data_IF_733326690217
#
_entry.id   IF_733326690217
#
_cell.length_a   1.000
_cell.length_b   1.000
_cell.length_c   1.000
_cell.angle_alpha   90.00
_cell.angle_beta   90.00
_cell.angle_gamma   90.00
#
_symmetry.space_group_name_H-M   'P 1'
#
loop_
_entity.id
_entity.type
_entity.pdbx_description
1 polymer ?
#
# COMPACT_ATOMS: atom_id res chain seq x y z
N UNK A 1 28.01 25.82 19.20
CA UNK A 1 27.59 24.34 20.23
C UNK A 1 27.56 23.66 19.34
N UNK A 2 28.35 22.14 20.32
CA UNK A 2 28.18 21.19 19.83
C UNK A 2 26.75 20.37 19.82
N UNK A 3 26.58 19.33 18.98
CA UNK A 3 24.98 18.65 18.48
C UNK A 3 25.63 17.60 19.36
N UNK A 4 24.67 17.79 20.32
CA UNK A 4 24.60 16.58 20.95
C UNK A 4 23.65 15.21 19.73
N UNK A 5 24.32 14.60 19.28
CA UNK A 5 24.31 13.29 18.66
C UNK A 5 23.81 12.16 19.56
N UNK A 6 22.83 12.11 20.10
CA UNK A 6 22.30 11.01 20.53
C UNK A 6 21.88 10.16 19.32
N UNK A 7 21.78 8.83 20.04
CA UNK A 7 21.24 7.34 19.15
C UNK A 7 19.75 8.06 18.98
N UNK A 8 19.25 8.45 17.34
CA UNK A 8 17.84 8.83 17.29
C UNK A 8 16.64 8.09 17.73
N UNK A 9 16.14 7.31 18.25
CA UNK A 9 15.00 6.69 17.64
C UNK A 9 14.33 6.79 16.83
N UNK A 10 13.48 5.91 16.26
CA UNK A 10 12.81 6.13 15.10
C UNK A 10 11.02 5.60 15.30
N UNK A 11 10.06 6.04 15.12
CA UNK A 11 9.03 5.20 14.91
C UNK A 11 8.80 4.84 13.88
N UNK A 12 8.27 3.58 13.56
CA UNK A 12 7.38 3.07 12.24
C UNK A 12 6.04 2.67 12.62
N UNK A 13 4.96 3.24 11.87
CA UNK A 13 3.59 2.77 11.48
C UNK A 13 3.39 1.64 10.38
N UNK A 14 2.69 0.69 10.43
CA UNK A 14 2.11 -0.01 9.15
C UNK A 14 0.74 -0.63 9.49
N UNK A 15 -0.44 -0.47 8.44
CA UNK A 15 -1.90 -1.04 8.61
C UNK A 15 -1.41 -2.16 7.33
N UNK A 16 -0.65 -1.96 6.06
CA UNK A 16 -0.27 -3.31 5.54
C UNK A 16 0.87 -4.02 4.84
N UNK A 17 0.65 -5.14 4.54
CA UNK A 17 1.81 -5.83 4.40
C UNK A 17 3.12 -5.04 3.66
N UNK A 18 2.52 -4.26 2.25
CA UNK A 18 3.27 -3.52 1.84
C UNK A 18 3.89 -2.28 2.42
N UNK A 19 2.91 -1.51 2.92
CA UNK A 19 3.94 -0.69 3.74
C UNK A 19 5.21 -1.26 4.79
N UNK A 20 5.05 -2.49 5.48
CA UNK A 20 6.41 -2.98 6.05
C UNK A 20 7.38 -2.99 4.99
N UNK A 21 7.41 -3.09 3.83
CA UNK A 21 8.18 -3.25 2.57
C UNK A 21 9.03 -1.76 2.74
N UNK A 22 8.27 -0.61 2.45
CA UNK A 22 8.82 0.69 2.28
C UNK A 22 9.51 1.30 3.60
N UNK A 23 8.69 0.77 4.80
CA UNK A 23 9.53 1.10 6.01
C UNK A 23 10.61 0.53 6.14
N UNK A 24 10.85 -0.81 5.59
CA UNK A 24 12.29 -1.32 5.65
C UNK A 24 13.00 -1.07 4.73
N UNK A 25 12.49 -0.55 3.61
CA UNK A 25 13.79 -0.08 2.68
C UNK A 25 14.05 1.64 3.24
N UNK A 26 13.24 2.33 3.74
CA UNK A 26 13.66 3.57 4.32
C UNK A 26 14.49 3.10 5.20
N UNK A 27 14.33 1.99 6.07
CA UNK A 27 15.19 1.63 7.25
C UNK A 27 16.65 1.72 6.80
N UNK A 28 16.72 0.83 5.53
CA UNK A 28 17.78 0.28 5.16
C UNK A 28 18.30 1.47 4.28
N UNK A 29 17.55 2.27 3.50
CA UNK A 29 17.98 2.90 2.12
C UNK A 29 19.18 4.16 3.67
N UNK A 30 18.53 4.33 4.68
CA UNK A 30 18.62 5.88 5.56
C UNK A 30 19.97 5.24 6.05
N UNK A 31 19.84 3.58 6.86
CA UNK A 31 20.98 3.34 7.64
C UNK A 31 20.33 3.73 8.96
N UNK A 32 19.36 3.39 9.51
CA UNK A 32 18.71 3.71 10.49
C UNK A 32 18.44 1.99 11.30
N UNK A 33 19.25 2.55 12.75
CA UNK A 33 19.70 1.58 13.42
C UNK A 33 18.88 1.82 14.65
N UNK A 34 18.56 2.27 15.16
CA UNK A 34 17.43 2.30 16.42
C UNK A 34 16.23 2.46 16.10
N UNK A 35 15.80 1.52 15.58
CA UNK A 35 14.16 1.29 15.13
C UNK A 35 12.85 0.71 15.73
N UNK A 36 11.89 0.87 15.97
CA UNK A 36 10.88 0.74 16.56
C UNK A 36 9.75 0.35 15.68
N UNK A 37 9.09 -0.73 15.42
CA UNK A 37 7.69 -0.87 14.44
C UNK A 37 6.19 -1.32 15.21
N UNK A 38 5.51 -0.38 15.04
CA UNK A 38 4.21 -0.70 15.20
C UNK A 38 2.88 -1.35 13.77
N UNK A 39 2.46 -2.34 14.25
CA UNK A 39 1.73 -2.94 13.29
C UNK A 39 0.09 -2.78 13.62
N UNK A 40 -0.73 -2.01 13.15
CA UNK A 40 -2.16 -2.11 13.27
C UNK A 40 -3.31 -2.84 12.12
N UNK A 41 -3.79 -3.52 13.02
CA UNK A 41 -5.09 -4.02 12.83
C UNK A 41 -5.90 -4.23 11.76
N UNK A 42 -5.42 -3.88 10.53
CA UNK A 42 -6.32 -3.61 9.50
C UNK A 42 -5.87 -4.23 8.39
N UNK A 43 -5.80 -5.63 8.05
CA UNK A 43 -5.62 -6.69 7.54
C UNK A 43 -5.04 -7.98 7.75
N UNK A 44 -5.78 -9.09 6.68
CA UNK A 44 -6.17 -10.32 7.37
C UNK A 44 -4.23 -10.83 8.13
N UNK A 45 -4.35 -12.06 9.20
CA UNK A 45 -3.59 -12.24 10.16
C UNK A 45 -2.53 -11.21 10.34
N UNK A 46 -2.92 -9.84 10.89
CA UNK A 46 -1.43 -9.12 10.90
C UNK A 46 -1.06 -9.01 11.99
N UNK A 47 -1.82 -10.27 13.18
CA UNK A 47 -1.16 -10.17 14.53
C UNK A 47 0.02 -11.51 14.10
N UNK A 48 -0.17 -11.80 13.56
CA UNK A 48 0.88 -13.42 12.81
C UNK A 48 1.79 -12.85 12.74
N UNK A 49 1.08 -12.04 11.49
CA UNK A 49 2.59 -11.32 10.21
C UNK A 49 3.54 -10.69 11.44
N UNK A 50 2.99 -9.57 12.39
CA UNK A 50 3.44 -9.02 13.77
C UNK A 50 4.67 -9.91 14.55
N UNK A 51 4.56 -10.66 14.39
CA UNK A 51 5.06 -12.36 14.86
C UNK A 51 6.00 -12.79 14.28
N UNK A 52 5.88 -12.67 13.15
CA UNK A 52 6.74 -13.18 12.09
C UNK A 52 7.80 -12.11 12.00
N UNK A 53 7.48 -10.55 11.64
CA UNK A 53 8.50 -9.58 11.89
C UNK A 53 9.11 -9.44 12.96
N UNK A 54 8.44 -9.90 14.49
CA UNK A 54 9.59 -10.27 15.66
C UNK A 54 10.39 -11.05 15.28
N UNK A 55 10.24 -11.99 14.87
CA UNK A 55 11.40 -13.28 14.91
C UNK A 55 12.32 -13.04 13.96
N UNK A 56 12.61 -11.85 12.80
CA UNK A 56 13.59 -11.43 12.13
C UNK A 56 14.26 -10.96 12.68
N UNK A 57 14.13 -10.09 14.06
CA UNK A 57 15.11 -9.60 14.99
C UNK A 57 15.66 -8.37 14.35
N UNK A 58 15.34 -7.94 13.22
CA UNK A 58 15.48 -6.60 12.40
C UNK A 58 15.68 -5.26 13.19
N UNK A 59 14.13 -4.86 14.20
CA UNK A 59 13.64 -3.95 14.63
C UNK A 59 13.79 -4.42 16.12
N UNK A 60 13.92 -3.11 16.66
CA UNK A 60 14.22 -2.91 18.03
C UNK A 60 13.03 -3.47 19.28
N UNK A 61 12.00 -3.09 18.72
CA UNK A 61 10.79 -3.38 19.08
C UNK A 61 9.94 -3.40 18.22
N UNK A 62 9.22 -4.70 18.06
CA UNK A 62 7.95 -4.75 17.11
C UNK A 62 6.56 -4.73 17.66
N UNK A 63 5.53 -3.98 17.70
CA UNK A 63 4.46 -3.85 18.81
C UNK A 63 3.14 -4.02 17.43
N UNK A 64 1.78 -4.77 18.44
CA UNK A 64 0.81 -5.14 18.01
C UNK A 64 -0.52 -4.05 18.72
N UNK A 65 -1.06 -3.25 17.57
CA UNK A 65 -2.56 -3.08 18.47
C UNK A 65 -3.27 -2.99 17.23
N UNK A 66 -4.52 -3.49 18.21
CA UNK A 66 -6.03 -3.78 17.64
C UNK A 66 -6.95 -2.43 17.38
N UNK A 67 -6.87 -1.85 16.51
CA UNK A 67 -7.46 -0.42 16.02
C UNK A 67 -9.08 -0.67 15.46
N UNK A 68 -8.83 -1.88 14.66
CA UNK A 68 -10.00 -2.22 13.75
C UNK A 68 -11.46 -1.71 13.67
N UNK A 69 -11.93 -1.83 15.44
CA UNK A 69 -13.38 -1.05 15.93
C UNK A 69 -13.36 0.48 15.31
N UNK A 70 -12.25 0.99 15.94
CA UNK A 70 -12.18 2.75 15.88
C UNK A 70 -11.97 2.90 14.28
N UNK A 71 -11.27 2.55 13.58
CA UNK A 71 -11.39 2.96 12.51
C UNK A 71 -12.50 2.81 11.34
N UNK A 72 -13.93 1.73 11.64
CA UNK A 72 -14.97 1.13 11.46
C UNK A 72 -15.90 2.65 11.68
N UNK A 73 -15.68 2.37 13.17
CA UNK A 73 -16.83 3.80 13.59
C UNK A 73 -16.69 5.20 12.86
N UNK A 74 -15.05 5.42 12.66
CA UNK A 74 -14.58 6.73 12.14
C UNK A 74 -15.09 6.62 10.73
N UNK A 75 -15.20 5.89 9.83
CA UNK A 75 -15.62 5.34 8.68
C UNK A 75 -17.33 6.21 8.29
N UNK A 76 -18.19 5.61 9.11
CA UNK A 76 -19.66 6.04 9.51
C UNK A 76 -19.68 7.23 10.04
N UNK A 77 -19.20 7.81 10.33
CA UNK A 77 -19.28 9.40 10.94
C UNK A 77 -19.75 10.42 9.59
N UNK A 78 -20.62 11.16 10.06
CA UNK A 78 -20.86 12.16 9.37
C UNK A 78 -19.56 13.43 9.09
N UNK A 79 -19.40 14.57 7.90
CA UNK A 79 -18.54 15.50 8.19
C UNK A 79 -18.27 16.28 9.66
N UNK A 80 -19.80 16.52 10.21
CA UNK A 80 -19.35 17.19 11.35
C UNK A 80 -18.91 16.19 12.86
N UNK A 81 -19.50 15.38 12.52
CA UNK A 81 -19.13 14.11 14.17
C UNK A 81 -17.62 13.81 13.52
N UNK A 82 -17.15 13.62 12.27
CA UNK A 82 -15.47 13.82 12.33
C UNK A 82 -14.58 14.74 12.40
N UNK A 83 -15.41 15.85 12.58
CA UNK A 83 -14.34 17.13 13.39
C UNK A 83 -14.49 16.93 14.35
N UNK A 84 -15.29 16.59 15.69
CA UNK A 84 -15.47 16.51 16.77
C UNK A 84 -14.65 15.24 17.25
N UNK A 85 -14.68 13.86 16.31
CA UNK A 85 -13.56 12.73 16.29
C UNK A 85 -12.12 13.55 16.98
N UNK A 86 -11.86 13.85 15.44
CA UNK A 86 -10.30 14.46 15.31
C UNK A 86 -9.85 15.24 16.47
N UNK A 87 -10.80 16.03 16.77
CA UNK A 87 -10.60 17.17 17.93
C UNK A 87 -10.40 16.01 19.31
N UNK A 88 -10.77 14.94 19.42
CA UNK A 88 -10.47 13.55 20.76
C UNK A 88 -9.52 13.26 20.44
N UNK A 89 -8.30 13.09 19.71
CA UNK A 89 -7.53 12.42 19.41
C UNK A 89 -6.61 11.57 20.43
N UNK A 90 -6.75 12.33 21.75
CA UNK A 90 -6.02 11.84 22.80
C UNK A 90 -6.57 10.65 23.23
N UNK A 91 -7.79 10.60 22.63
CA UNK A 91 -8.64 9.23 23.50
C UNK A 91 -8.05 7.89 22.50
N UNK A 92 -7.72 8.25 21.48
CA UNK A 92 -7.11 7.33 20.85
C UNK A 92 -5.69 6.87 20.72
N UNK A 93 -4.91 7.49 21.46
CA UNK A 93 -3.40 7.28 21.81
C UNK A 93 -3.49 5.95 22.24
N UNK A 94 -2.65 5.16 21.71
CA UNK A 94 -2.77 3.67 22.71
C UNK A 94 -1.74 3.37 23.86
N UNK A 95 -2.23 2.89 25.20
CA UNK A 95 -1.78 3.21 26.00
C UNK A 95 0.23 2.67 25.56
N UNK A 96 0.19 1.79 25.04
CA UNK A 96 1.46 1.05 25.00
C UNK A 96 2.34 2.15 24.06
N UNK A 97 1.89 3.08 23.77
CA UNK A 97 2.70 4.67 23.25
C UNK A 97 2.49 6.05 24.07
N UNK A 98 1.98 5.50 25.54
CA UNK A 98 1.81 6.71 26.49
C UNK A 98 3.01 7.34 26.82
N UNK A 99 3.89 6.79 26.70
CA UNK A 99 5.49 7.67 26.48
C UNK A 99 5.80 7.66 25.16
N UNK A 100 6.40 8.27 24.87
CA UNK A 100 6.88 8.39 23.22
C UNK A 100 7.97 9.69 23.14
N UNK A 101 8.80 9.57 24.47
CA UNK A 101 10.07 10.69 25.25
C UNK A 101 10.84 10.35 23.99
N UNK A 102 11.47 8.70 23.61
CA UNK A 102 12.67 8.24 23.72
C UNK A 102 13.03 8.24 21.86
N UNK A 103 11.26 8.18 21.34
CA UNK A 103 11.42 9.00 20.07
C UNK A 103 11.84 10.15 19.14
N UNK A 104 12.23 10.55 18.44
CA UNK A 104 13.03 11.98 17.95
C UNK A 104 12.02 12.41 16.76
N UNK A 105 11.39 11.05 15.38
CA UNK A 105 10.72 11.24 14.23
C UNK A 105 9.64 9.72 13.92
N UNK A 106 8.70 10.34 13.74
CA UNK A 106 7.49 9.10 13.28
C UNK A 106 7.75 9.07 12.06
N UNK A 107 7.83 7.94 11.51
CA UNK A 107 7.18 7.80 9.99
C UNK A 107 5.93 6.68 9.95
N UNK A 108 5.25 7.00 8.81
CA UNK A 108 3.86 6.57 8.95
C UNK A 108 3.36 6.75 7.51
N UNK A 109 2.14 5.90 6.98
CA UNK A 109 1.45 5.76 5.85
C UNK A 109 0.25 6.74 5.29
N UNK A 110 -0.17 6.69 6.13
CA UNK A 110 -1.36 7.55 6.40
C UNK A 110 -1.66 8.69 7.30
N UNK A 111 -2.30 9.78 7.42
CA UNK A 111 -2.88 11.34 7.93
C UNK A 111 -4.09 11.22 8.55
N UNK A 112 -5.61 9.67 7.90
CA UNK A 112 -6.48 9.49 8.21
C UNK A 112 -6.73 7.93 9.18
N UNK A 113 -6.05 7.27 9.48
CA UNK A 113 -6.20 6.36 10.02
C UNK A 113 -6.30 7.07 11.63
N UNK A 114 -7.12 6.39 12.30
CA UNK A 114 -7.56 7.51 13.42
C UNK A 114 -6.26 7.33 15.00
N UNK A 115 -5.40 6.05 14.76
CA UNK A 115 -4.69 6.02 15.65
C UNK A 115 -3.16 6.87 15.38
N UNK A 116 -3.14 6.32 14.02
CA UNK A 116 -1.93 7.05 13.34
C UNK A 116 -2.04 8.52 13.37
N UNK A 117 -3.13 8.95 13.38
CA UNK A 117 -3.85 10.60 13.49
C UNK A 117 -3.37 11.32 14.95
N UNK A 118 -3.74 10.43 15.93
CA UNK A 118 -3.16 10.30 17.19
C UNK A 118 -1.62 10.56 17.67
N UNK A 119 -1.14 9.58 16.87
CA UNK A 119 0.23 9.45 17.39
C UNK A 119 1.03 10.76 16.27
N UNK A 120 0.29 11.13 15.30
CA UNK A 120 1.01 11.85 14.62
C UNK A 120 0.95 13.54 15.66
N UNK A 121 -0.17 13.61 16.10
CA UNK A 121 -0.76 14.56 16.69
C UNK A 121 0.02 14.97 18.24
N UNK A 122 0.34 13.55 19.07
CA UNK A 122 1.14 13.68 19.70
C UNK A 122 2.70 14.26 19.37
N UNK A 123 3.07 13.17 18.14
CA UNK A 123 4.72 13.90 17.75
C UNK A 123 4.61 15.56 17.69
N UNK A 124 3.77 15.90 16.72
CA UNK A 124 3.94 16.96 16.25
C UNK A 124 3.69 18.15 17.79
N UNK A 125 2.85 17.70 18.83
CA UNK A 125 2.55 18.86 19.61
C UNK A 125 3.78 18.59 20.35
N UNK A 126 4.79 17.85 20.77
CA UNK A 126 6.08 17.93 20.99
C UNK A 126 7.02 18.52 20.19
N UNK A 127 6.74 19.20 18.91
CA UNK A 127 7.75 19.86 17.92
C UNK A 127 8.92 18.37 17.30
N UNK A 128 8.68 17.29 17.26
CA UNK A 128 8.96 16.20 16.85
C UNK A 128 8.73 16.14 15.67
N UNK A 129 9.60 15.49 14.48
CA UNK A 129 9.23 15.49 13.21
C UNK A 129 8.61 13.91 12.75
N UNK A 130 7.58 14.38 11.32
CA UNK A 130 6.75 13.38 11.27
C UNK A 130 6.65 13.09 9.99
N UNK A 131 7.12 12.25 9.04
CA UNK A 131 7.29 11.99 7.86
C UNK A 131 6.42 10.69 7.50
N UNK A 132 5.16 11.62 6.32
CA UNK A 132 4.80 10.12 5.70
C UNK A 132 5.21 9.61 4.43
N UNK A 133 5.46 8.20 4.85
CA UNK A 133 6.10 7.40 3.54
C UNK A 133 4.69 6.81 1.97
N UNK A 134 5.14 6.32 1.34
CA UNK A 134 4.32 6.06 0.36
C UNK A 134 3.18 4.57 0.93
N UNK A 135 2.33 5.25 0.81
CA UNK A 135 1.06 3.77 0.92
C UNK A 135 0.71 3.27 -0.73
N UNK A 136 1.07 4.21 -1.62
CA UNK A 136 0.50 3.77 -3.11
C UNK A 136 -0.08 4.71 -4.14
N UNK A 137 -0.62 4.99 -4.80
CA UNK A 137 -1.33 6.05 -5.68
C UNK A 137 -1.91 6.64 -5.15
N UNK A 138 -2.66 6.69 -3.59
CA UNK A 138 -3.13 7.42 -3.30
C UNK A 138 -2.82 8.81 -2.76
N UNK A 139 -1.48 8.55 -2.60
CA UNK A 139 -0.22 9.92 -2.30
C UNK A 139 0.09 10.68 -3.38
N UNK A 140 -0.24 10.13 -4.71
CA UNK A 140 -0.03 11.38 -5.58
C UNK A 140 -1.31 11.76 -6.62
N UNK A 141 -2.43 11.24 -6.00
CA UNK A 141 -4.03 11.99 -6.41
C UNK A 141 -5.06 12.85 -5.61
N UNK A 142 -4.94 13.98 -6.04
CA UNK A 142 -5.81 14.53 -5.59
C UNK A 142 -7.53 13.99 -4.77
N UNK A 143 -7.78 14.26 -3.83
CA UNK A 143 -8.85 13.31 -2.94
C UNK A 143 -9.61 14.38 -3.02
N UNK A 144 -9.60 15.38 -2.86
CA UNK A 144 -10.39 16.66 -3.14
C UNK A 144 -11.38 16.50 -4.06
N UNK A 145 -11.39 15.58 -5.07
CA UNK A 145 -12.52 15.72 -6.20
C UNK A 145 -13.77 14.66 -5.83
N UNK A 146 -14.83 15.22 -5.61
CA UNK A 146 -16.30 15.21 -5.35
C UNK A 146 -17.13 15.15 -6.61
N UNK A 147 -17.91 14.13 -6.72
CA UNK A 147 -19.29 14.81 -7.71
C UNK A 147 -19.70 16.19 -6.99
N UNK A 148 -20.12 16.40 -6.10
CA UNK A 148 -21.10 17.69 -5.35
C UNK A 148 -19.81 18.49 -4.88
N UNK A 149 -19.86 19.78 -5.34
CA UNK A 149 -18.78 20.88 -5.55
C UNK A 149 -18.92 21.31 -3.83
N UNK A 150 -19.77 21.51 -2.78
CA UNK A 150 -19.43 21.58 -1.01
C UNK A 150 -18.60 20.70 -0.92
N UNK A 151 -18.68 19.73 -1.05
CA UNK A 151 -17.78 18.64 -0.27
C UNK A 151 -16.30 18.57 -1.42
N UNK A 152 -15.93 18.89 -2.46
CA UNK A 152 -14.68 19.64 -2.97
C UNK A 152 -14.25 20.75 -2.20
N UNK A 153 -14.92 21.64 -2.07
CA UNK A 153 -15.00 22.92 -0.83
C UNK A 153 -14.23 22.65 0.32
N UNK A 154 -15.18 21.59 1.30
CA UNK A 154 -14.96 20.97 2.56
C UNK A 154 -13.95 20.38 2.64
N UNK A 155 -12.94 19.18 1.63
CA UNK A 155 -11.91 18.44 1.75
C UNK A 155 -10.84 19.37 1.30
N UNK A 156 -11.21 20.66 0.85
CA UNK A 156 -9.98 21.50 0.09
C UNK A 156 -9.36 22.45 1.42
N UNK A 157 -10.46 22.54 2.31
CA UNK A 157 -10.55 23.63 3.73
C UNK A 157 -9.96 22.50 5.04
N UNK A 158 -10.26 21.38 4.69
CA UNK A 158 -10.15 20.16 6.14
C UNK A 158 -8.96 20.59 6.50
N UNK A 159 -7.42 20.47 5.93
CA UNK A 159 -6.03 20.54 5.79
C UNK A 159 -6.18 22.11 7.12
N UNK A 160 -6.18 22.79 6.52
CA UNK A 160 -6.40 24.39 7.09
C UNK A 160 -6.86 23.65 8.99
N UNK A 161 -8.19 22.99 9.10
CA UNK A 161 -8.66 23.14 10.03
C UNK A 161 -7.56 21.78 11.13
N UNK A 162 -6.61 21.28 10.36
CA UNK A 162 -5.87 19.94 11.09
C UNK A 162 -7.06 18.40 10.76
N UNK A 163 -8.08 18.54 9.79
CA UNK A 163 -8.70 17.20 9.09
C UNK A 163 -8.01 16.89 7.93
N UNK A 164 -7.95 15.71 8.08
CA UNK A 164 -7.27 14.72 6.88
C UNK A 164 -8.16 15.34 5.72
N UNK A 165 -7.97 15.41 4.57
CA UNK A 165 -8.21 16.15 3.25
C UNK A 165 -7.37 16.17 1.62
N UNK A 166 -7.74 16.93 0.69
CA UNK A 166 -6.53 17.17 0.24
C UNK A 166 -5.81 16.33 -0.81
N UNK A 167 -4.89 15.82 -0.25
CA UNK A 167 -4.19 14.46 -0.67
C UNK A 167 -3.49 14.25 1.20
N UNK A 168 -2.77 12.84 0.79
CA UNK A 168 -2.20 12.53 2.24
C UNK A 168 -1.29 13.25 2.58
N UNK A 169 -1.15 13.95 3.63
CA UNK A 169 0.46 14.41 4.23
C UNK A 169 0.01 15.99 3.77
N UNK A 170 -0.82 16.60 3.60
CA UNK A 170 -1.19 17.86 3.37
C UNK A 170 -1.90 17.96 4.57
N UNK A 171 -1.55 17.69 6.03
CA UNK A 171 -1.84 18.23 6.81
C UNK A 171 -0.43 18.74 7.84
N UNK A 172 -0.81 20.16 8.12
CA UNK A 172 0.39 21.00 8.90
C UNK A 172 1.63 20.14 9.21
N UNK A 173 0.98 19.36 10.26
CA UNK A 173 1.55 18.56 11.10
C UNK A 173 2.41 17.68 10.58
N UNK A 174 2.56 17.35 9.28
CA UNK A 174 3.21 16.49 8.56
C UNK A 174 4.67 17.51 7.92
N UNK A 175 5.56 16.90 8.60
CA UNK A 175 6.74 17.47 7.98
C UNK A 175 7.70 17.22 6.22
N UNK A 176 7.42 15.81 6.51
CA UNK A 176 7.95 15.56 5.02
C UNK A 176 6.96 14.44 4.23
N UNK A 177 6.79 13.69 3.21
CA UNK A 177 6.17 13.03 2.06
C UNK A 177 7.47 12.40 1.60
N UNK A 178 7.64 11.35 1.34
CA UNK A 178 8.60 10.18 1.03
C UNK A 178 8.12 9.06 -0.20
N UNK A 179 8.43 8.96 -1.21
CA UNK A 179 7.81 8.66 -2.56
C UNK A 179 8.78 8.32 -3.03
N UNK A 180 8.15 7.27 -3.73
CA UNK A 180 9.06 6.48 -5.06
C UNK A 180 9.40 7.23 -6.26
N UNK A 181 8.27 8.12 -6.34
CA UNK A 181 8.53 9.18 -7.76
C UNK A 181 7.81 10.77 -7.76
N UNK A 182 8.83 11.29 -6.30
CA UNK A 182 8.23 12.63 -6.10
C UNK A 182 8.60 13.70 -7.05
N UNK A 183 8.93 13.66 -8.37
CA UNK A 183 8.49 14.35 -9.38
C UNK A 183 6.93 14.76 -10.08
N UNK A 184 6.55 13.60 -9.91
CA UNK A 184 5.16 13.74 -10.40
C UNK A 184 4.11 14.20 -9.33
N UNK A 185 4.66 14.56 -8.57
CA UNK A 185 3.97 15.65 -7.69
C UNK A 185 4.14 16.93 -7.63
N UNK A 186 5.72 16.76 -7.86
CA UNK A 186 6.50 18.58 -8.01
C UNK A 186 6.23 19.22 -9.16
N UNK A 187 5.64 18.30 -10.37
CA UNK A 187 5.82 19.36 -11.70
C UNK A 187 4.14 19.36 -11.98
N UNK A 188 3.20 19.18 -11.08
CA UNK A 188 1.88 20.16 -10.78
C UNK A 188 2.24 21.19 -9.89
N UNK A 189 2.59 22.59 -10.20
CA UNK A 189 2.45 23.50 -9.51
C UNK A 189 1.21 23.66 -8.52
N UNK A 190 0.26 23.08 -8.86
CA UNK A 190 -1.12 23.22 -7.82
C UNK A 190 -1.17 22.71 -6.63
N UNK A 191 0.06 21.52 -6.77
CA UNK A 191 0.07 20.20 -5.88
C UNK A 191 0.49 20.59 -4.65
N UNK A 192 -0.16 20.59 -3.27
CA UNK A 192 0.46 21.03 -1.95
C UNK A 192 1.36 20.56 -1.26
N UNK A 193 1.62 19.74 -1.81
CA UNK A 193 2.57 18.29 -0.96
C UNK A 193 3.95 18.78 -1.95
N UNK A 194 4.27 19.61 -3.05
CA UNK A 194 5.26 20.11 -3.34
C UNK A 194 6.50 20.34 -2.78
N UNK A 195 6.45 21.30 -1.97
CA UNK A 195 7.50 21.39 -1.24
C UNK A 195 8.24 20.39 -0.09
N UNK A 196 6.69 19.70 0.25
CA UNK A 196 7.20 18.71 1.80
C UNK A 196 7.99 17.13 0.81
N UNK A 197 7.64 17.18 -0.39
CA UNK A 197 8.11 15.52 -0.90
C UNK A 197 9.38 15.40 -0.97
N UNK A 198 9.51 14.09 -1.31
CA UNK A 198 11.01 13.62 -1.18
C UNK A 198 11.38 12.14 -1.78
N UNK A 199 12.12 11.95 -2.26
CA UNK A 199 12.25 10.58 -2.69
C UNK A 199 12.52 9.80 -1.55
N UNK A 200 12.25 8.10 -2.26
CA UNK A 200 12.50 7.03 -0.97
C UNK A 200 14.24 6.99 -1.15
N UNK A 201 14.85 6.85 0.24
CA UNK A 201 15.78 6.77 -0.10
C UNK A 201 16.98 4.99 -0.90
N UNK A 202 16.09 4.63 -1.21
CA UNK A 202 16.50 2.93 -2.05
C UNK A 202 15.58 3.36 -2.85
N UNK A 203 16.17 2.34 -4.27
CA UNK A 203 14.84 1.80 -4.89
C UNK A 203 14.11 0.69 -4.60
N UNK A 204 12.84 0.21 -4.36
CA UNK A 204 12.23 -1.23 -4.48
C UNK A 204 13.05 -2.57 -5.26
N UNK A 205 13.50 -2.21 -6.29
CA UNK A 205 14.20 -3.24 -6.94
C UNK A 205 15.79 -3.55 -6.22
N UNK A 206 16.38 -2.41 -6.41
CA UNK A 206 17.66 -2.78 -4.96
C UNK A 206 17.61 -2.81 -3.70
N UNK A 207 16.37 -2.35 -3.19
CA UNK A 207 15.94 -3.41 -2.11
C UNK A 207 15.93 -4.65 -1.94
N UNK A 208 14.87 -5.01 -3.11
CA UNK A 208 14.77 -6.51 -3.11
C UNK A 208 16.03 -7.08 -3.88
N UNK A 209 16.68 -6.79 -4.44
CA UNK A 209 18.33 -7.29 -4.61
C UNK A 209 19.30 -7.83 -3.45
N UNK A 210 19.37 -7.31 -2.46
CA UNK A 210 19.83 -7.42 -1.47
C UNK A 210 19.96 -8.78 -0.72
N UNK A 211 20.22 -9.77 -0.36
CA UNK A 211 20.50 -11.00 0.10
C UNK A 211 19.81 -11.16 1.41
N UNK A 212 20.31 -10.08 2.13
CA UNK A 212 19.86 -10.18 4.07
C UNK A 212 18.07 -9.87 4.05
N UNK A 213 18.08 -9.16 2.60
CA UNK A 213 16.47 -8.70 2.57
C UNK A 213 15.31 -9.87 1.96
N UNK A 214 16.48 -10.47 1.25
CA UNK A 214 15.21 -11.36 0.75
C UNK A 214 15.35 -12.73 1.30
N UNK A 215 16.14 -12.72 1.95
CA UNK A 215 16.04 -14.26 3.34
C UNK A 215 15.43 -13.27 4.34
N UNK A 216 15.33 -12.39 5.01
CA UNK A 216 14.21 -11.53 5.92
C UNK A 216 12.68 -11.84 5.35
N UNK A 217 12.57 -11.75 3.96
CA UNK A 217 11.14 -11.55 3.22
C UNK A 217 10.90 -13.61 3.17
N UNK A 218 11.59 -14.21 3.00
CA UNK A 218 11.24 -15.23 3.04
C UNK A 218 10.95 -16.05 4.33
N UNK A 219 11.25 -15.93 5.66
CA UNK A 219 10.95 -15.83 6.95
C UNK A 219 9.63 -15.45 6.92
N UNK A 220 9.32 -14.31 6.35
CA UNK A 220 7.89 -12.90 6.45
C UNK A 220 6.85 -14.15 5.92
N UNK A 221 7.50 -14.44 4.57
CA UNK A 221 6.39 -14.90 3.65
C UNK A 221 7.00 -16.47 3.25
N UNK A 222 6.75 -17.21 3.88
CA UNK A 222 7.42 -18.90 3.58
C UNK A 222 6.88 -19.33 2.09
N UNK A 223 5.18 -18.72 2.24
CA UNK A 223 4.44 -19.01 0.57
C UNK A 223 5.29 -19.18 -0.46
N UNK A 224 6.00 -17.55 -0.58
CA UNK A 224 7.23 -17.50 -2.05
C UNK A 224 7.41 -18.85 -2.15
N UNK A 225 8.26 -19.88 -1.50
CA UNK A 225 8.40 -21.07 -2.03
C UNK A 225 8.09 -21.72 -2.93
N UNK A 226 6.77 -21.97 -1.96
CA UNK A 226 5.66 -22.62 -2.63
C UNK A 226 5.18 -22.21 -4.22
N UNK A 227 5.22 -21.18 -4.54
CA UNK A 227 4.81 -20.14 -5.39
C UNK A 227 6.16 -20.14 -6.66
N UNK A 228 7.30 -20.30 -6.16
CA UNK A 228 8.23 -20.35 -7.05
C UNK A 228 8.07 -22.17 -7.92
N UNK A 229 8.38 -22.86 -6.99
CA UNK A 229 7.91 -24.14 -7.07
C UNK A 229 7.10 -24.20 -8.49
N UNK A 230 6.26 -24.13 -8.55
CA UNK A 230 4.62 -23.70 -9.41
C UNK A 230 5.05 -23.37 -10.76
N UNK A 231 5.96 -22.22 -10.59
CA UNK A 231 6.10 -21.63 -12.03
C UNK A 231 7.52 -21.94 -12.39
N UNK A 232 7.89 -22.92 -11.70
CA UNK A 232 9.29 -23.59 -12.33
C UNK A 232 9.36 -24.10 -13.81
N UNK A 233 9.84 -23.66 -14.82
CA UNK A 233 10.10 -24.15 -15.97
C UNK A 233 9.03 -23.31 -16.92
N UNK A 234 8.12 -22.57 -16.15
CA UNK A 234 6.95 -21.28 -17.16
C UNK A 234 8.29 -20.30 -17.59
N UNK A 235 7.97 -19.81 -18.72
CA UNK A 235 8.75 -18.32 -19.35
C UNK A 235 7.82 -17.64 -19.28
N UNK A 236 6.20 -17.74 -18.74
CA UNK A 236 5.01 -16.91 -19.35
C UNK A 236 4.61 -17.15 -17.87
N UNK A 237 4.08 -16.23 -16.91
CA UNK A 237 3.43 -16.10 -15.97
C UNK A 237 1.99 -15.30 -16.23
N UNK A 238 0.36 -15.84 -15.46
CA UNK A 238 -0.61 -14.54 -15.74
C UNK A 238 -1.25 -14.31 -14.29
N UNK A 239 -1.20 -13.19 -14.22
CA UNK A 239 -1.19 -12.96 -12.96
C UNK A 239 -2.94 -11.92 -12.79
N UNK A 240 -3.75 -12.68 -12.06
CA UNK A 240 -4.83 -11.59 -11.92
C UNK A 240 -5.54 -11.05 -10.73
N UNK A 241 -5.54 -9.51 -10.66
CA UNK A 241 -5.26 -8.74 -9.16
C UNK A 241 -6.93 -8.68 -9.00
N UNK A 242 -7.50 -8.84 -8.04
CA UNK A 242 -9.23 -8.53 -7.83
C UNK A 242 -8.97 -7.41 -6.99
N UNK A 243 -10.35 -6.61 -6.22
CA UNK A 243 -10.72 -6.06 -5.86
C UNK A 243 -12.16 -6.09 -4.30
N UNK A 244 -11.93 -4.96 -3.34
CA UNK A 244 -12.73 -5.00 -2.54
C UNK A 244 -14.05 -4.78 -2.48
N UNK A 245 -14.69 -4.07 -4.02
CA UNK A 245 -15.90 -4.39 -4.64
C UNK A 245 -16.89 -5.42 -4.88
N UNK A 246 -16.19 -6.73 -5.29
CA UNK A 246 -16.21 -7.83 -5.72
C UNK A 246 -17.24 -8.44 -4.92
N UNK A 247 -16.63 -8.54 -3.18
CA UNK A 247 -17.86 -8.99 -2.54
C UNK A 247 -19.07 -8.46 -2.88
N UNK A 248 -19.54 -7.35 -3.47
CA UNK A 248 -20.94 -6.65 -3.53
C UNK A 248 -21.70 -7.02 -4.47
N UNK A 249 -21.04 -7.85 -5.43
CA UNK A 249 -21.84 -8.44 -6.70
C UNK A 249 -22.67 -9.44 -6.26
N UNK A 250 -24.02 -9.55 -6.65
CA UNK A 250 -25.14 -10.88 -6.19
C UNK A 250 -24.97 -11.82 -6.25
N UNK A 251 -24.16 -12.22 -7.71
CA UNK A 251 -23.90 -13.29 -7.91
C UNK A 251 -22.31 -13.48 -8.59
N UNK A 252 -21.35 -13.21 -7.20
CA UNK A 252 -20.24 -13.52 -7.48
C UNK A 252 -18.65 -14.13 -8.11
N UNK A 253 -19.45 -15.45 -7.65
CA UNK A 253 -18.94 -16.52 -8.28
C UNK A 253 -19.03 -16.80 -9.66
N UNK A 254 -20.04 -16.66 -10.43
CA UNK A 254 -20.50 -16.33 -11.87
C UNK A 254 -19.47 -15.65 -12.26
N UNK A 255 -19.59 -14.07 -11.57
CA UNK A 255 -18.90 -13.02 -12.46
C UNK A 255 -17.44 -13.60 -12.33
N UNK A 256 -16.95 -14.16 -11.09
CA UNK A 256 -15.39 -14.49 -10.59
C UNK A 256 -14.94 -15.54 -12.28
N UNK A 257 -16.24 -16.22 -12.57
CA UNK A 257 -15.94 -17.68 -13.58
C UNK A 257 -16.07 -17.06 -14.88
N UNK A 258 -16.68 -16.32 -15.43
CA UNK A 258 -16.88 -16.16 -16.39
C UNK A 258 -15.57 -15.07 -16.91
N UNK A 259 -15.15 -13.93 -15.74
CA UNK A 259 -13.79 -13.51 -15.59
C UNK A 259 -12.73 -14.22 -16.06
N UNK A 260 -12.65 -15.51 -14.91
CA UNK A 260 -11.37 -16.08 -15.21
C UNK A 260 -11.60 -17.08 -16.35
N UNK A 261 -12.47 -17.39 -17.03
CA UNK A 261 -12.93 -18.03 -18.54
C UNK A 261 -12.40 -16.94 -19.64
N UNK A 262 -12.78 -15.99 -19.58
CA UNK A 262 -11.95 -14.93 -20.41
C UNK A 262 -10.53 -14.63 -20.26
N UNK A 263 -9.99 -14.29 -19.28
CA UNK A 263 -8.51 -14.53 -19.22
C UNK A 263 -7.61 -15.61 -19.60
N UNK A 264 -8.60 -17.14 -18.95
CA UNK A 264 -7.53 -18.26 -19.56
C UNK A 264 -8.08 -18.01 -21.00
N UNK A 265 -9.09 -17.72 -21.69
CA UNK A 265 -9.13 -17.59 -23.02
C UNK A 265 -7.98 -17.34 -23.70
N UNK A 266 -7.66 -16.33 -23.19
CA UNK A 266 -6.74 -15.39 -23.19
C UNK A 266 -5.29 -15.70 -23.39
N UNK A 267 -5.06 -16.32 -22.45
CA UNK A 267 -3.87 -17.12 -22.15
C UNK A 267 -3.61 -18.38 -22.76
N UNK A 268 -4.50 -19.14 -22.81
CA UNK A 268 -4.98 -20.47 -23.24
C UNK A 268 -3.85 -21.12 -24.19
N UNK A 269 -2.98 -20.10 -25.04
CA UNK A 269 -1.95 -20.58 -26.20
C UNK A 269 -1.01 -20.89 -25.72
N UNK A 270 -0.42 -20.47 -24.01
CA UNK A 270 0.27 -20.43 -23.80
C UNK A 270 0.70 -21.91 -22.49
N UNK A 271 0.12 -22.53 -22.20
CA UNK A 271 -0.23 -23.36 -20.87
C UNK A 271 0.36 -22.81 -19.66
N UNK A 272 0.26 -21.56 -19.50
CA UNK A 272 0.84 -20.81 -18.31
C UNK A 272 -0.04 -20.76 -17.36
N UNK A 273 0.38 -20.82 -16.07
CA UNK A 273 -0.13 -20.55 -14.95
C UNK A 273 -1.12 -19.43 -14.68
N UNK A 274 -1.69 -19.47 -14.07
CA UNK A 274 -2.60 -18.29 -13.69
C UNK A 274 -2.70 -18.00 -12.11
N UNK A 275 -2.19 -17.00 -11.58
CA UNK A 275 -2.60 -16.61 -10.53
C UNK A 275 -3.76 -15.60 -9.90
N UNK A 276 -4.51 -16.05 -9.11
CA UNK A 276 -5.39 -14.97 -8.59
C UNK A 276 -5.18 -14.69 -7.32
N UNK A 277 -4.61 -13.22 -7.34
CA UNK A 277 -4.20 -12.32 -5.69
C UNK A 277 -5.67 -11.34 -5.83
N UNK A 278 -6.17 -12.05 -4.38
CA UNK A 278 -6.93 -11.23 -3.94
C UNK A 278 -7.15 -10.23 -2.86
N UNK A 279 -7.35 -9.19 -3.32
CA UNK A 279 -7.65 -7.92 -2.36
C UNK A 279 -7.44 -8.02 -0.87
N UNK A 280 -6.53 -7.24 0.29
CA UNK A 280 -6.62 -7.57 1.37
C UNK A 280 -7.79 -7.64 2.11
N UNK A 281 -8.91 -5.99 1.70
CA UNK A 281 -9.75 -6.22 1.98
C UNK A 281 -11.05 -6.90 1.16
N UNK A 282 -10.61 -7.65 0.31
CA UNK A 282 -12.09 -8.66 0.79
C UNK A 282 -12.24 -9.92 1.84
N UNK A 283 -13.66 -10.00 1.92
CA UNK A 283 -13.88 -10.81 3.00
C UNK A 283 -14.54 -12.13 2.61
N UNK A 284 -14.73 -12.04 0.98
CA UNK A 284 -15.43 -13.59 0.63
C UNK A 284 -13.65 -14.33 0.09
N UNK A 285 -13.71 -15.68 0.20
CA UNK A 285 -12.82 -16.18 -0.28
C UNK A 285 -13.43 -16.33 -1.80
N UNK A 286 -12.46 -16.71 -2.58
CA UNK A 286 -12.63 -17.07 -4.06
C UNK A 286 -12.19 -18.84 -4.12
N UNK A 287 -12.65 -19.51 -4.45
CA UNK A 287 -12.78 -20.85 -5.17
C UNK A 287 -12.69 -20.92 -6.43
N UNK A 288 -12.15 -22.13 -6.89
CA UNK A 288 -11.50 -21.88 -8.33
C UNK A 288 -12.13 -23.85 -8.36
N UNK A 289 -12.30 -24.23 -9.35
CA UNK A 289 -12.41 -25.64 -9.77
C UNK A 289 -11.49 -26.01 -10.77
N UNK A 290 -10.43 -25.04 -11.43
CA UNK A 290 -9.32 -25.05 -12.70
C UNK A 290 -8.41 -25.92 -11.61
N UNK A 291 -7.83 -26.65 -12.34
CA UNK A 291 -6.21 -26.91 -11.59
C UNK A 291 -5.26 -26.06 -12.76
N UNK A 292 -5.65 -25.33 -13.34
CA UNK A 292 -4.54 -23.93 -13.84
C UNK A 292 -4.06 -23.00 -13.20
N UNK A 293 -5.68 -22.89 -12.31
CA UNK A 293 -5.86 -21.36 -11.43
C UNK A 293 -5.41 -21.54 -10.15
N UNK A 294 -4.46 -20.59 -9.87
CA UNK A 294 -3.98 -20.70 -8.40
C UNK A 294 -4.37 -19.78 -7.75
N UNK A 295 -4.70 -19.62 -6.28
CA UNK A 295 -5.10 -18.28 -5.62
C UNK A 295 -3.96 -18.16 -4.92
N UNK A 296 -3.10 -17.22 -4.89
CA UNK A 296 -2.61 -16.60 -4.10
C UNK A 296 -2.86 -16.09 -2.86
N UNK A 297 -1.77 -16.21 -1.71
CA UNK A 297 -2.27 -15.60 -0.07
C UNK A 297 -3.10 -14.11 0.10
N UNK A 298 -3.65 -13.99 0.37
CA UNK A 298 -4.07 -12.61 0.68
C UNK A 298 -2.90 -11.66 1.35
N UNK A 299 -1.87 -11.81 2.30
CA UNK A 299 -1.30 -11.14 2.74
C UNK A 299 0.13 -10.66 2.24
N UNK A 300 0.33 -11.70 1.27
CA UNK A 300 1.19 -11.79 0.00
C UNK A 300 1.45 -10.20 -0.65
N UNK A 301 2.33 -9.10 -0.25
CA UNK A 301 2.23 -8.06 -1.47
C UNK A 301 2.85 -8.87 -2.89
N UNK A 302 2.21 -8.36 -3.78
CA UNK A 302 2.28 -8.47 -5.01
C UNK A 302 3.82 -8.44 -5.89
N UNK A 303 3.86 -6.95 -5.31
CA UNK A 303 5.91 -6.94 -5.48
C UNK A 303 6.91 -7.63 -5.61
N UNK A 304 6.19 -8.89 -4.46
CA UNK A 304 7.30 -9.80 -4.26
C UNK A 304 7.20 -10.83 -5.58
N UNK A 305 5.81 -11.00 -6.38
CA UNK A 305 6.15 -11.96 -7.10
C UNK A 305 7.82 -11.37 -7.81
N UNK A 306 7.92 -10.25 -7.98
CA UNK A 306 9.47 -9.91 -8.44
C UNK A 306 10.73 -10.81 -8.14
N UNK A 307 10.83 -11.19 -6.89
CA UNK A 307 11.50 -12.44 -6.62
C UNK A 307 11.74 -13.56 -7.73
N UNK A 308 10.22 -14.11 -7.66
CA UNK A 308 9.90 -15.23 -8.19
C UNK A 308 9.95 -15.16 -9.69
N UNK A 309 10.08 -14.02 -10.09
CA UNK A 309 10.28 -13.81 -11.52
C UNK A 309 11.75 -14.22 -12.30
N UNK A 310 12.52 -13.26 -11.01
CA UNK A 310 14.25 -13.04 -11.32
C UNK A 310 14.45 -14.77 -11.13
N UNK A 311 14.22 -14.86 -9.72
CA UNK A 311 14.53 -16.88 -9.53
C UNK A 311 14.20 -17.58 -10.93
N UNK A 312 13.40 -17.53 -11.09
CA UNK A 312 13.06 -18.32 -12.37
C UNK A 312 13.09 -18.12 -13.78
N UNK A 313 13.66 -16.97 -13.82
CA UNK A 313 14.32 -16.21 -15.39
C UNK A 313 12.63 -16.16 -16.02
N UNK A 314 11.44 -15.65 -16.06
CA UNK A 314 10.34 -15.99 -16.34
C UNK A 314 10.36 -14.21 -17.16
N UNK A 315 10.20 -14.52 -18.49
CA UNK A 315 10.50 -13.76 -19.33
C UNK A 315 9.19 -12.76 -19.71
N UNK A 316 8.06 -13.10 -19.31
CA UNK A 316 6.99 -12.37 -19.60
C UNK A 316 5.38 -12.82 -18.51
N UNK A 317 4.90 -11.80 -17.55
CA UNK A 317 3.75 -11.42 -16.81
C UNK A 317 2.90 -10.71 -17.77
N UNK A 318 1.62 -11.45 -17.89
CA UNK A 318 0.71 -10.71 -18.09
C UNK A 318 -0.70 -10.56 -16.78
N UNK A 319 -0.28 -9.34 -16.74
CA UNK A 319 -1.15 -8.55 -15.47
C UNK A 319 -2.47 -7.92 -15.47
N UNK A 320 -3.56 -8.77 -15.11
CA UNK A 320 -5.22 -8.42 -15.18
C UNK A 320 -5.33 -7.93 -13.93
N UNK A 321 -6.34 -6.43 -14.18
CA UNK A 321 -6.25 -5.61 -12.83
C UNK A 321 -7.25 -4.52 -13.00
N UNK A 322 -8.28 -4.53 -12.43
CA UNK A 322 -9.52 -3.62 -12.27
C UNK A 322 -8.67 -1.89 -11.68
N UNK A 323 -7.85 -1.60 -11.85
CA UNK A 323 -7.12 -0.22 -12.01
C UNK A 323 -6.00 -0.48 -10.14
N UNK A 324 -5.33 -1.62 -10.17
CA UNK A 324 -5.09 -1.76 -8.83
C UNK A 324 -3.65 -0.95 -8.61
N UNK A 325 -3.23 -0.25 -7.27
CA UNK A 325 -2.39 0.66 -7.09
C UNK A 325 -0.44 -0.41 -7.36
N UNK A 326 -1.25 -1.76 -6.44
CA UNK A 326 0.27 -2.41 -7.23
C UNK A 326 0.72 -2.34 -8.74
N UNK A 327 0.34 -1.93 -9.66
CA UNK A 327 0.25 -2.19 -10.80
C UNK A 327 1.88 -0.97 -11.02
N UNK A 328 1.72 -0.10 -10.17
CA UNK A 328 2.66 1.54 -10.65
C UNK A 328 3.88 0.69 -9.70
N UNK A 329 4.29 0.09 -8.96
CA UNK A 329 5.26 -0.84 -8.31
C UNK A 329 5.96 -1.92 -8.84
N UNK A 330 4.67 -2.89 -9.61
CA UNK A 330 5.47 -4.08 -10.22
C UNK A 330 6.31 -3.13 -11.51
N UNK A 331 5.14 -2.10 -12.39
CA UNK A 331 5.87 -1.33 -12.96
C UNK A 331 7.13 -1.23 -13.21
N UNK A 332 7.33 -0.37 -11.72
CA UNK A 332 8.70 -0.12 -11.97
C UNK A 332 9.98 -1.19 -12.05
N UNK A 333 9.42 -1.63 -10.90
CA UNK A 333 10.13 -3.60 -10.86
C UNK A 333 10.50 -3.86 -12.31
N UNK A 334 9.94 -3.48 -13.37
CA UNK A 334 9.63 -4.90 -14.42
C UNK A 334 10.33 -3.60 -15.71
N UNK A 335 10.00 -2.26 -15.90
CA UNK A 335 9.90 -1.76 -16.91
C UNK A 335 11.18 -1.48 -17.51
N UNK A 336 12.49 -2.02 -17.20
CA UNK A 336 13.39 -2.14 -18.17
C UNK A 336 13.78 -3.23 -18.77
N UNK A 337 12.84 -4.56 -18.46
CA UNK A 337 13.11 -5.21 -19.07
C UNK A 337 11.75 -5.54 -20.39
N UNK A 338 11.07 -4.98 -20.50
CA UNK A 338 9.47 -5.42 -21.40
C UNK A 338 9.03 -6.57 -20.75
N UNK A 339 9.31 -7.00 -19.73
CA UNK A 339 8.66 -8.47 -19.30
C UNK A 339 7.06 -8.33 -18.41
N UNK A 340 6.33 -7.06 -18.81
CA UNK A 340 5.10 -6.74 -18.29
C UNK A 340 4.41 -6.17 -19.15
N UNK A 341 3.11 -7.14 -19.48
CA UNK A 341 1.74 -6.67 -20.07
C UNK A 341 0.50 -6.42 -18.94
N UNK A 342 0.21 -5.07 -19.27
CA UNK A 342 -1.05 -4.86 -18.39
C UNK A 342 -2.09 -4.55 -18.68
N UNK A 343 -3.31 -5.31 -18.37
CA UNK A 343 -4.55 -5.51 -18.56
C UNK A 343 -5.62 -5.03 -17.91
N UNK A 344 -5.96 -3.52 -18.05
CA UNK A 344 -7.34 -2.95 -17.31
C UNK A 344 -8.44 -3.33 -17.72
N UNK A 345 -9.03 -4.37 -16.63
CA UNK A 345 -10.44 -4.29 -16.93
C UNK A 345 -11.28 -3.39 -16.51
N UNK A 346 -12.21 -2.82 -17.68
CA UNK A 346 -13.14 -2.12 -17.42
C UNK A 346 -14.70 -2.86 -17.60
N UNK A 347 -15.59 -3.00 -16.32
CA UNK A 347 -16.39 -3.43 -16.39
C UNK A 347 -17.64 -2.69 -15.88
N UNK A 348 -18.88 -3.08 -16.50
CA UNK A 348 -20.44 -2.20 -16.31
C UNK A 348 -20.53 -2.32 -14.83
N UNK A 349 -20.20 -3.49 -14.47
CA UNK A 349 -20.47 -3.64 -12.92
C UNK A 349 -19.53 -3.05 -12.26
N UNK A 350 -18.99 -2.24 -12.41
CA UNK A 350 -18.39 -1.19 -11.79
C UNK A 350 -19.65 0.24 -10.78
N UNK A 351 -19.66 0.24 -9.84
CA UNK A 351 -20.08 1.76 -9.47
C UNK A 351 -19.47 2.89 -9.83
N UNK A 352 -20.18 3.54 -9.83
CA UNK A 352 -19.97 4.75 -9.98
C UNK A 352 -19.61 5.52 -9.64
N UNK A 353 -18.34 5.25 -8.07
CA UNK A 353 -17.42 5.72 -7.49
C UNK A 353 -15.99 4.70 -7.73
N UNK A 354 -16.22 3.67 -7.79
CA UNK A 354 -15.02 3.06 -8.83
C UNK A 354 -14.82 3.22 -9.73
N UNK A 355 -16.07 3.93 -10.45
CA UNK A 355 -15.61 4.07 -12.14
C UNK A 355 -14.53 5.16 -12.13
N UNK A 356 -15.09 6.31 -11.18
CA UNK A 356 -13.90 7.73 -11.44
C UNK A 356 -12.89 6.90 -10.44
N UNK A 357 -12.68 6.16 -9.47
CA UNK A 357 -11.06 5.71 -9.13
C UNK A 357 -10.46 4.82 -10.47
N UNK A 358 -11.02 4.10 -10.78
CA UNK A 358 -10.37 3.42 -12.38
C UNK A 358 -9.79 4.57 -13.27
N UNK A 359 -11.26 5.84 -13.59
CA UNK A 359 -10.17 6.62 -14.47
C UNK A 359 -8.66 7.76 -14.25
N UNK A 360 -8.94 7.70 -12.82
CA UNK A 360 -8.06 8.56 -11.93
C UNK A 360 -6.78 7.87 -11.92
N UNK A 361 -7.23 6.34 -11.78
CA UNK A 361 -5.85 5.28 -12.11
C UNK A 361 -5.26 5.63 -13.22
N UNK A 362 -6.37 5.62 -14.71
CA UNK A 362 -5.61 5.66 -16.15
C UNK A 362 -5.18 6.71 -16.83
N UNK A 363 -5.78 7.67 -15.70
CA UNK A 363 -5.02 9.17 -16.26
C UNK A 363 -3.49 9.07 -15.04
N UNK A 364 -3.45 8.97 -13.98
CA UNK A 364 -2.24 8.71 -13.47
C UNK A 364 -1.09 7.61 -13.90
N UNK A 365 -1.85 6.21 -14.05
CA UNK A 365 -1.30 5.50 -15.07
C UNK A 365 0.08 6.00 -16.11
N UNK A 366 -1.06 6.83 -17.13
CA UNK A 366 -0.85 7.13 -18.45
C UNK A 366 0.32 8.59 -18.55
N UNK A 367 0.22 9.56 -17.16
CA UNK A 367 1.46 10.43 -16.85
C UNK A 367 2.49 9.86 -16.06
N UNK A 368 3.01 8.63 -15.62
CA UNK A 368 3.89 7.39 -15.36
C UNK A 368 3.93 6.78 -16.82
N UNK A 369 3.31 6.85 -17.62
CA UNK A 369 4.36 6.44 -19.30
C UNK A 369 4.20 4.52 -18.66
N UNK A 370 3.07 3.91 -18.34
CA UNK A 370 2.88 2.67 -18.33
C UNK A 370 2.30 2.32 -19.20
N UNK A 371 2.46 1.48 -20.04
CA UNK A 371 1.81 0.87 -21.11
C UNK A 371 0.70 -0.13 -20.62
N UNK A 372 -0.64 0.09 -20.86
CA UNK A 372 -1.65 -1.06 -20.72
C UNK A 372 -2.19 -0.71 -21.67
N UNK A 373 -3.37 -1.86 -22.13
CA UNK A 373 -4.61 -2.04 -22.61
C UNK A 373 -5.91 -1.96 -22.01
N UNK A 374 -6.78 -1.53 -22.59
CA UNK A 374 -8.20 -1.47 -21.64
C UNK A 374 -8.84 -2.56 -22.16
N UNK A 375 -9.46 -3.96 -21.56
CA UNK A 375 -10.36 -5.08 -22.13
C UNK A 375 -11.53 -5.18 -21.41
#
# INVERSE_FOLDING_TARGET
>A
MEKIKGKQKRLFICTKPYQYMIARLIKEGCGFEDCDLLILNHFCEAEDFCNKVRETGVWGKVMFFDDGTLDKYKLELNPLKKYYFYRSWRKFLPPILSDLSEYSELFLAHDFVAVEYAILRHFSSEGKRVTIFEEGFGNYINNSTHTKLHMRFLKRLAPLMGLPGGYIGSLKWVNSVWVQRPELIMEDPRNQLRHKVKQLPLKLKDFLGMPKIVNELNMIYPELREIDRKVQGHDIISVVLTESWHDGIANRNQYMEQFFAKVSASVNKSNSPIFIKQHPGESLSIETNSEQIEILPKKLPIELLYLIMISNKIQKVNLYSFGSTAILNIYDLCRNDENLDIYLISSMTMTSDFKITFQRFCELATNYHVRFKTV
#
